data_IF_862185041931
#
_entry.id   IF_862185041931
#
_cell.length_a   1.000
_cell.length_b   1.000
_cell.length_c   1.000
_cell.angle_alpha   90.00
_cell.angle_beta   90.00
_cell.angle_gamma   90.00
#
_symmetry.space_group_name_H-M   'P 1'
#
loop_
_entity.id
_entity.type
_entity.pdbx_description
1 polymer ?
#
# COMPACT_ATOMS: atom_id res chain seq x y z
N UNK A 1 -18.03 -31.94 68.49
CA UNK A 1 -16.37 -31.45 67.90
C UNK A 1 -16.13 -32.12 66.39
N UNK A 2 -15.55 -30.61 65.71
CA UNK A 2 -15.44 -30.92 64.02
C UNK A 2 -14.07 -32.08 63.93
N UNK A 3 -14.52 -32.96 63.17
CA UNK A 3 -14.00 -33.57 62.31
C UNK A 3 -13.15 -32.93 60.88
N UNK A 4 -12.07 -32.11 60.99
CA UNK A 4 -11.61 -31.53 59.61
C UNK A 4 -11.15 -32.92 58.36
N UNK A 5 -11.78 -32.87 57.45
CA UNK A 5 -11.54 -33.97 56.53
C UNK A 5 -10.49 -32.42 55.63
N UNK A 6 -9.15 -33.09 55.25
CA UNK A 6 -8.34 -32.05 54.38
C UNK A 6 -8.56 -32.52 52.89
N UNK A 7 -9.17 -31.68 52.15
CA UNK A 7 -9.54 -32.17 50.92
C UNK A 7 -8.43 -31.74 49.71
N UNK A 8 -7.47 -31.74 50.00
CA UNK A 8 -6.36 -31.50 48.66
C UNK A 8 -6.96 -31.33 47.50
N UNK A 9 -7.28 -30.28 47.26
CA UNK A 9 -7.96 -29.65 46.02
C UNK A 9 -7.03 -29.77 44.80
N UNK A 10 -6.82 -30.79 43.72
CA UNK A 10 -5.24 -30.49 42.75
C UNK A 10 -5.94 -29.53 41.75
N UNK A 11 -5.25 -27.94 41.48
CA UNK A 11 -5.71 -27.62 40.40
C UNK A 11 -4.92 -27.99 38.86
N UNK A 12 -5.80 -28.56 38.60
CA UNK A 12 -5.34 -28.75 36.77
C UNK A 12 -5.38 -27.57 36.48
N UNK A 13 -4.14 -26.87 35.94
CA UNK A 13 -3.86 -25.77 34.83
C UNK A 13 -4.58 -26.28 33.70
N UNK A 14 -5.78 -25.49 32.65
CA UNK A 14 -5.80 -26.22 31.52
C UNK A 14 -4.98 -25.06 30.60
N UNK A 15 -3.44 -25.73 30.21
CA UNK A 15 -2.65 -24.94 29.58
C UNK A 15 -3.90 -24.97 28.08
N UNK A 16 -4.02 -23.46 27.71
CA UNK A 16 -4.57 -22.90 26.22
C UNK A 16 -3.42 -23.01 25.60
N UNK A 17 -3.33 -24.19 24.94
CA UNK A 17 -2.12 -23.82 23.61
C UNK A 17 -2.79 -22.99 22.70
N UNK A 18 -2.32 -21.90 22.76
CA UNK A 18 -2.63 -20.52 21.59
C UNK A 18 -0.90 -21.29 20.57
N UNK A 19 -1.30 -22.12 19.86
CA UNK A 19 -0.88 -22.12 18.37
C UNK A 19 -0.37 -20.84 18.00
N UNK A 20 0.83 -20.29 19.20
CA UNK A 20 1.63 -19.11 17.78
C UNK A 20 1.86 -19.83 16.65
N UNK A 21 1.40 -19.14 15.73
CA UNK A 21 2.28 -18.91 14.30
C UNK A 21 3.10 -18.80 14.17
N UNK A 22 4.52 -19.41 14.12
CA UNK A 22 5.54 -18.75 14.34
C UNK A 22 5.93 -18.11 12.60
N UNK A 23 5.76 -16.93 12.54
CA UNK A 23 5.92 -16.23 11.15
C UNK A 23 7.31 -16.75 10.46
N UNK A 24 6.57 -17.19 9.11
CA UNK A 24 7.73 -17.18 8.11
C UNK A 24 8.84 -16.35 8.08
N UNK A 25 10.23 -17.05 8.73
CA UNK A 25 11.45 -15.97 8.72
C UNK A 25 11.72 -15.82 6.66
N UNK A 26 11.91 -14.74 6.32
CA UNK A 26 12.34 -14.17 5.21
C UNK A 26 13.47 -15.24 4.71
N UNK A 27 13.99 -15.51 3.38
CA UNK A 27 14.86 -16.44 3.10
C UNK A 27 15.87 -15.33 3.52
N UNK A 28 17.34 -16.07 3.38
CA UNK A 28 18.62 -15.60 3.36
C UNK A 28 18.92 -14.49 2.35
N UNK A 29 17.93 -14.15 2.16
CA UNK A 29 18.40 -13.06 0.52
C UNK A 29 18.26 -11.64 1.43
N UNK A 30 17.81 -11.31 2.51
CA UNK A 30 18.16 -10.26 3.65
C UNK A 30 19.21 -9.77 3.72
N UNK A 31 19.83 -8.96 4.01
CA UNK A 31 21.02 -8.90 4.47
C UNK A 31 21.48 -7.63 5.82
N UNK A 32 20.26 -6.28 4.52
CA UNK A 32 20.48 -5.94 6.06
C UNK A 32 18.75 -5.31 6.17
N UNK A 33 18.13 -5.02 7.83
CA UNK A 33 16.98 -4.46 8.31
C UNK A 33 16.54 -3.54 8.86
N UNK A 34 15.67 -2.91 8.10
CA UNK A 34 15.64 -1.43 8.74
C UNK A 34 15.02 -1.06 10.24
N UNK A 35 15.48 -0.34 11.14
CA UNK A 35 14.67 -0.26 12.23
C UNK A 35 13.26 0.11 11.78
N UNK A 36 12.80 -0.53 12.95
CA UNK A 36 11.25 -0.21 13.54
C UNK A 36 11.01 1.61 13.34
N UNK A 37 10.29 2.11 12.97
CA UNK A 37 9.75 3.12 13.20
C UNK A 37 9.30 3.89 14.79
N UNK A 38 8.92 2.64 15.51
CA UNK A 38 8.99 3.20 16.99
C UNK A 38 10.61 3.33 17.60
N UNK A 39 11.85 2.78 17.17
CA UNK A 39 13.01 3.09 17.31
C UNK A 39 14.10 4.36 16.73
N UNK A 40 13.02 4.75 15.81
CA UNK A 40 14.08 6.14 15.30
C UNK A 40 13.09 7.10 15.63
N UNK A 41 13.64 8.42 16.19
CA UNK A 41 12.66 9.81 16.33
C UNK A 41 13.38 10.66 15.12
N UNK A 42 12.62 11.47 14.68
CA UNK A 42 13.55 12.51 14.39
C UNK A 42 13.13 14.13 15.14
N UNK A 43 14.58 14.31 15.26
CA UNK A 43 15.02 15.76 15.77
C UNK A 43 14.86 16.59 14.42
N UNK A 44 14.52 18.41 15.22
CA UNK A 44 14.20 19.35 14.74
C UNK A 44 15.18 19.23 13.40
N UNK A 45 14.56 19.26 12.36
CA UNK A 45 14.64 19.02 10.81
C UNK A 45 13.70 19.48 9.77
N UNK A 46 13.56 19.56 8.61
CA UNK A 46 12.50 19.83 7.69
C UNK A 46 11.88 18.84 7.25
N UNK A 47 12.55 17.40 7.78
CA UNK A 47 11.48 16.29 7.73
C UNK A 47 10.59 16.41 9.26
N UNK A 48 10.79 17.14 10.29
CA UNK A 48 10.32 17.20 11.50
C UNK A 48 8.91 17.88 11.34
N UNK A 49 9.35 18.96 10.53
CA UNK A 49 8.23 20.06 10.09
C UNK A 49 7.45 19.35 9.02
N UNK A 50 8.03 19.13 8.10
CA UNK A 50 7.22 18.19 7.43
C UNK A 50 5.83 17.40 7.90
N UNK A 51 6.55 16.35 8.46
CA UNK A 51 5.98 15.32 9.65
C UNK A 51 4.78 15.81 10.32
N UNK A 52 5.16 17.53 11.20
CA UNK A 52 4.12 17.82 12.00
C UNK A 52 3.22 18.39 10.76
N UNK A 53 3.15 19.21 9.95
CA UNK A 53 2.47 19.73 9.13
C UNK A 53 1.61 18.37 8.64
N UNK A 54 2.11 17.30 8.20
CA UNK A 54 1.00 16.28 7.52
C UNK A 54 -0.01 15.87 9.57
N UNK A 55 0.86 15.59 10.32
CA UNK A 55 0.19 15.19 11.81
C UNK A 55 -1.42 15.99 11.87
N UNK A 56 -0.69 17.84 11.74
CA UNK A 56 -1.99 18.26 11.54
C UNK A 56 -2.99 18.04 10.63
N UNK A 57 -2.91 17.90 9.13
CA UNK A 57 -3.43 17.60 8.23
C UNK A 57 -4.40 16.22 8.18
N UNK A 58 -4.04 15.11 8.70
CA UNK A 58 -4.40 14.02 9.44
C UNK A 58 -5.33 14.11 10.36
N UNK A 59 -5.21 15.29 11.24
CA UNK A 59 -6.12 15.20 12.39
C UNK A 59 -7.35 15.85 11.88
N UNK A 60 -6.99 16.65 10.44
CA UNK A 60 -7.93 17.63 10.35
C UNK A 60 -9.09 16.54 9.19
N UNK A 61 -8.75 15.79 8.72
CA UNK A 61 -9.28 14.56 7.94
C UNK A 61 -10.78 14.10 8.86
N UNK A 62 -11.90 14.30 8.79
CA UNK A 62 -12.99 13.35 9.25
C UNK A 62 -12.88 11.71 8.56
N UNK A 63 -12.81 11.01 9.80
CA UNK A 63 -13.25 9.64 9.59
C UNK A 63 -14.56 8.88 8.96
N UNK A 64 -15.51 9.89 9.61
CA UNK A 64 -16.74 8.99 9.44
C UNK A 64 -17.01 9.44 7.69
N UNK A 65 -16.83 10.56 7.20
CA UNK A 65 -16.41 10.91 5.76
C UNK A 65 -15.61 9.70 4.91
N UNK A 66 -14.69 9.43 5.68
CA UNK A 66 -13.93 8.30 4.80
C UNK A 66 -14.55 6.78 4.75
N UNK A 67 -15.21 6.82 6.09
CA UNK A 67 -16.18 5.30 5.93
C UNK A 67 -17.52 5.94 4.88
N UNK A 68 -17.89 6.61 5.05
CA UNK A 68 -18.92 7.07 3.42
C UNK A 68 -18.72 5.98 2.80
N UNK A 69 -18.27 5.26 1.83
CA UNK A 69 -18.61 4.26 1.01
C UNK A 69 -18.68 3.26 1.17
N UNK A 70 -18.07 3.09 2.67
CA UNK A 70 -17.91 1.20 3.17
C UNK A 70 -19.38 0.90 3.66
N UNK A 71 -19.79 2.28 4.01
CA UNK A 71 -21.85 1.93 4.84
C UNK A 71 -22.45 1.93 3.95
N UNK A 72 -22.13 2.76 2.68
CA UNK A 72 -23.29 2.66 1.75
C UNK A 72 -23.28 1.25 1.21
N UNK A 73 -22.01 0.70 0.83
CA UNK A 73 -21.90 -0.68 0.30
C UNK A 73 -22.58 -1.66 1.23
N UNK A 74 -22.55 -1.68 2.85
CA UNK A 74 -22.72 -2.97 3.29
C UNK A 74 -24.34 -2.52 4.10
N UNK A 75 -25.16 -1.08 3.67
CA UNK A 75 -26.12 -0.98 3.68
C UNK A 75 -26.76 -0.38 5.03
N UNK A 76 -25.69 0.07 5.52
CA UNK A 76 -25.21 0.68 7.02
C UNK A 76 -25.61 2.13 6.73
N UNK A 77 -26.44 3.14 7.96
CA UNK A 77 -26.37 4.80 7.67
C UNK A 77 -24.87 4.97 7.80
N UNK A 78 -24.83 5.79 6.24
CA UNK A 78 -23.50 6.94 6.26
C UNK A 78 -23.54 7.99 7.43
N UNK A 79 -22.26 8.49 7.15
CA UNK A 79 -22.33 9.41 8.66
C UNK A 79 -21.45 10.61 7.83
N UNK A 80 -21.61 11.69 7.46
CA UNK A 80 -21.13 13.32 6.99
C UNK A 80 -21.58 12.92 5.32
N UNK A 81 -20.92 13.46 4.66
CA UNK A 81 -20.58 13.69 3.32
C UNK A 81 -19.83 13.27 2.49
N UNK A 82 -19.73 12.72 1.19
CA UNK A 82 -18.76 12.17 0.85
C UNK A 82 -17.47 13.28 0.81
N UNK A 83 -16.31 13.03 0.99
CA UNK A 83 -15.27 13.57 -0.17
C UNK A 83 -15.21 14.16 -1.47
N UNK A 84 -14.78 15.15 -1.66
CA UNK A 84 -14.58 15.50 -3.02
C UNK A 84 -13.89 15.00 -4.26
N UNK A 85 -13.66 15.44 -5.13
CA UNK A 85 -12.42 15.08 -5.91
C UNK A 85 -13.19 13.48 -6.75
N UNK A 86 -11.55 12.30 -6.36
CA UNK A 86 -12.00 10.84 -6.44
C UNK A 86 -13.00 10.61 -5.83
N UNK A 87 -13.33 10.91 -4.86
CA UNK A 87 -14.14 10.12 -3.71
C UNK A 87 -15.75 10.25 -4.34
N UNK A 88 -15.95 11.41 -5.07
CA UNK A 88 -17.13 10.92 -6.05
C UNK A 88 -17.27 10.49 -7.26
N UNK A 89 -16.31 9.65 -7.40
CA UNK A 89 -16.10 9.24 -9.14
C UNK A 89 -16.33 7.31 -8.43
N UNK A 90 -15.97 6.73 -9.68
CA UNK A 90 -15.89 4.93 -9.60
C UNK A 90 -14.37 4.64 -8.76
N UNK A 91 -13.38 5.15 -8.54
CA UNK A 91 -12.19 4.71 -7.79
C UNK A 91 -12.70 5.27 -5.94
N UNK A 92 -13.86 5.22 -5.72
CA UNK A 92 -14.01 5.82 -4.25
C UNK A 92 -13.62 4.57 -2.87
N UNK A 93 -13.25 5.56 -2.13
CA UNK A 93 -13.06 4.70 -0.71
C UNK A 93 -11.46 4.32 -0.93
N UNK A 94 -10.64 4.55 -1.97
CA UNK A 94 -9.09 4.38 -2.39
C UNK A 94 -7.94 5.43 -1.12
N UNK A 95 -8.98 7.07 -0.92
CA UNK A 95 -8.19 7.35 -0.13
C UNK A 95 -8.34 6.88 1.53
N UNK A 96 -9.31 5.91 1.89
CA UNK A 96 -9.48 5.70 3.25
C UNK A 96 -8.53 4.52 3.89
N UNK A 97 -8.34 3.59 2.71
CA UNK A 97 -7.23 2.85 3.25
C UNK A 97 -6.10 3.71 3.10
N UNK A 98 -5.45 4.31 2.25
CA UNK A 98 -4.34 5.52 2.47
C UNK A 98 -4.47 6.25 3.56
N UNK A 99 -5.30 6.64 3.83
CA UNK A 99 -5.68 6.78 5.33
C UNK A 99 -5.62 6.60 6.87
N UNK A 100 -6.26 5.24 6.57
CA UNK A 100 -5.57 4.15 7.86
C UNK A 100 -4.01 3.55 7.37
N UNK A 101 -3.35 3.48 6.54
CA UNK A 101 -1.72 3.49 6.78
C UNK A 101 -1.28 4.51 7.39
N UNK A 102 -1.74 5.71 6.84
CA UNK A 102 -0.95 7.18 7.20
C UNK A 102 -1.03 7.18 8.58
N UNK A 103 -2.09 7.27 9.40
CA UNK A 103 -2.93 7.20 10.80
C UNK A 103 -1.82 6.32 11.71
N UNK A 104 -1.51 4.91 10.46
CA UNK A 104 -1.11 4.10 11.40
C UNK A 104 0.70 3.92 11.42
N UNK A 105 1.25 4.64 10.39
CA UNK A 105 2.36 4.99 10.37
C UNK A 105 2.83 5.90 11.32
N UNK A 106 1.97 6.87 11.24
CA UNK A 106 1.98 8.26 12.14
C UNK A 106 1.91 7.98 13.77
N UNK A 107 0.94 7.23 13.97
CA UNK A 107 1.16 6.47 15.53
C UNK A 107 2.16 5.74 15.82
N UNK A 108 3.78 4.86 15.07
CA UNK A 108 4.82 4.58 15.34
C UNK A 108 5.36 5.60 15.05
N UNK A 109 5.66 6.56 14.54
CA UNK A 109 6.74 7.41 14.42
C UNK A 109 6.70 8.51 15.61
N UNK A 110 5.26 8.67 16.28
CA UNK A 110 5.23 9.85 17.35
C UNK A 110 4.69 9.42 19.00
N UNK A 111 4.33 8.37 18.91
CA UNK A 111 3.52 7.41 19.96
C UNK A 111 1.90 8.56 20.30
N UNK A 112 1.76 9.57 18.99
CA UNK A 112 0.22 10.43 19.58
C UNK A 112 -0.71 9.23 19.51
N UNK A 113 -1.54 9.29 20.31
CA UNK A 113 -2.85 8.18 20.66
C UNK A 113 -3.82 8.62 19.76
N UNK A 114 -3.80 9.67 19.56
CA UNK A 114 -5.07 10.00 18.87
C UNK A 114 -5.57 9.62 17.42
N UNK A 115 -3.95 9.31 16.91
CA UNK A 115 -4.12 8.22 15.72
C UNK A 115 -4.41 6.93 15.75
N UNK A 116 -4.08 6.60 16.82
CA UNK A 116 -4.12 4.63 16.64
C UNK A 116 -6.16 5.05 17.47
N UNK A 117 -6.65 5.84 18.22
CA UNK A 117 -7.37 5.80 18.60
C UNK A 117 -8.69 5.93 17.46
N UNK A 118 -7.93 6.91 16.12
CA UNK A 118 -8.53 6.73 15.14
C UNK A 118 -8.57 5.46 13.69
N UNK A 119 -7.97 5.12 13.92
CA UNK A 119 -7.52 3.36 13.43
C UNK A 119 -7.99 2.42 13.90
N UNK A 120 -8.39 2.67 15.36
CA UNK A 120 -9.18 1.59 16.14
C UNK A 120 -10.29 2.09 15.39
N UNK A 121 -11.33 2.94 15.84
CA UNK A 121 -12.51 3.78 15.18
C UNK A 121 -12.70 2.83 13.89
N UNK A 122 -11.56 3.32 13.12
CA UNK A 122 -12.03 2.79 11.53
C UNK A 122 -11.72 1.41 11.33
N UNK A 123 -10.96 0.96 11.82
CA UNK A 123 -11.16 -0.57 11.93
C UNK A 123 -12.46 -1.50 12.36
N UNK A 124 -12.85 -0.87 13.55
CA UNK A 124 -14.66 -1.32 14.10
C UNK A 124 -15.34 -1.01 13.29
N UNK A 125 -15.74 0.42 12.22
CA UNK A 125 -16.88 0.75 11.32
C UNK A 125 -16.41 -0.11 10.37
N UNK A 126 -15.49 -0.36 9.60
CA UNK A 126 -14.88 -1.34 8.34
C UNK A 126 -15.49 -2.94 8.95
N UNK A 127 -15.12 -3.06 10.42
CA UNK A 127 -15.27 -4.43 11.09
C UNK A 127 -17.03 -4.87 11.67
N UNK A 128 -17.56 -3.78 10.67
CA UNK A 128 -19.67 -3.74 10.96
C UNK A 128 -19.71 -3.97 9.76
N UNK A 129 -19.09 -2.91 8.77
CA UNK A 129 -19.58 -3.06 7.21
C UNK A 129 -19.31 -4.43 6.67
N UNK A 130 -18.43 -5.37 6.66
CA UNK A 130 -17.39 -6.60 6.80
C UNK A 130 -18.75 -7.90 7.33
N UNK A 131 -19.63 -7.50 8.28
CA UNK A 131 -20.22 -8.35 9.30
C UNK A 131 -21.74 -8.12 8.54
N UNK A 132 -22.17 -7.25 8.16
CA UNK A 132 -23.71 -6.85 7.55
C UNK A 132 -23.18 -7.70 5.66
N UNK A 133 -22.27 -7.41 4.88
CA UNK A 133 -21.92 -8.39 3.88
C UNK A 133 -21.94 -10.19 4.26
N UNK A 134 -21.74 -10.66 5.37
CA UNK A 134 -21.65 -11.33 5.97
C UNK A 134 -20.89 -12.48 5.06
N UNK A 135 -20.07 -12.69 3.94
CA UNK A 135 -19.27 -13.06 3.36
C UNK A 135 -17.69 -13.11 3.19
N UNK A 136 -17.41 -11.89 4.09
CA UNK A 136 -15.89 -11.88 3.93
C UNK A 136 -15.70 -10.42 3.77
N UNK A 137 -16.13 -9.93 2.73
CA UNK A 137 -16.29 -8.82 1.80
C UNK A 137 -16.60 -7.43 2.68
N UNK A 138 -14.89 -6.71 2.66
CA UNK A 138 -15.77 -5.03 3.20
C UNK A 138 -14.93 -3.84 2.58
N UNK A 139 -15.11 -3.79 1.52
CA UNK A 139 -14.50 -2.80 0.80
C UNK A 139 -15.51 -1.95 -0.01
N UNK A 140 -15.09 -0.60 -0.60
CA UNK A 140 -15.94 0.51 -1.06
C UNK A 140 -16.31 -0.03 -2.34
N UNK A 141 -15.95 -0.67 -3.36
CA UNK A 141 -16.58 -1.34 -4.36
C UNK A 141 -17.93 -1.66 -4.35
N UNK A 142 -18.49 -1.54 -5.14
CA UNK A 142 -19.79 -1.71 -5.70
C UNK A 142 -19.68 -3.36 -6.01
N UNK A 143 -20.53 -4.28 -4.78
CA UNK A 143 -20.55 -5.95 -4.85
C UNK A 143 -21.30 -6.50 -6.05
N UNK A 144 -21.89 -5.87 -7.00
CA UNK A 144 -22.19 -6.22 -8.34
C UNK A 144 -20.75 -6.43 -9.53
N UNK A 145 -20.10 -5.43 -8.99
CA UNK A 145 -18.27 -5.52 -9.77
C UNK A 145 -17.84 -6.97 -9.28
N UNK A 146 -17.42 -7.32 -8.42
CA UNK A 146 -16.79 -8.58 -7.56
C UNK A 146 -18.13 -9.54 -8.30
N UNK A 147 -19.48 -9.60 -8.64
CA UNK A 147 -20.15 -10.49 -8.95
C UNK A 147 -19.42 -11.24 -10.68
N UNK A 148 -19.49 -9.82 -11.15
CA UNK A 148 -19.28 -10.11 -12.85
C UNK A 148 -17.74 -10.50 -12.82
N UNK A 149 -16.59 -10.15 -11.87
CA UNK A 149 -15.55 -10.29 -11.90
C UNK A 149 -15.39 -12.14 -11.74
N UNK A 150 -16.13 -12.30 -10.69
CA UNK A 150 -16.37 -13.95 -10.00
C UNK A 150 -17.12 -14.93 -10.89
N UNK A 151 -17.53 -14.34 -11.86
CA UNK A 151 -18.89 -15.43 -13.02
C UNK A 151 -17.63 -15.20 -13.72
N UNK A 152 -16.36 -14.89 -14.14
CA UNK A 152 -15.54 -14.87 -15.76
C UNK A 152 -16.11 -14.31 -16.63
N UNK A 153 -17.16 -13.80 -16.69
CA UNK A 153 -17.67 -13.00 -17.71
C UNK A 153 -16.84 -11.58 -17.89
N UNK A 154 -15.60 -11.35 -17.06
CA UNK A 154 -14.50 -10.32 -17.63
C UNK A 154 -14.51 -9.06 -19.12
N UNK A 155 -15.40 -8.58 -18.44
CA UNK A 155 -14.78 -7.43 -19.98
C UNK A 155 -13.74 -6.30 -19.49
N UNK A 156 -12.35 -6.70 -19.20
CA UNK A 156 -11.18 -6.25 -18.73
C UNK A 156 -10.49 -5.28 -19.82
N UNK A 157 -10.43 -4.33 -19.75
CA UNK A 157 -9.54 -3.61 -20.17
C UNK A 157 -8.24 -2.39 -19.19
N UNK A 158 -7.52 -1.54 -19.40
CA UNK A 158 -6.26 -0.85 -18.49
C UNK A 158 -7.13 -0.52 -17.21
N UNK A 159 -7.58 0.14 -17.27
CA UNK A 159 -8.83 1.04 -16.51
C UNK A 159 -9.89 0.67 -15.73
N UNK A 160 -10.33 -0.40 -16.03
CA UNK A 160 -11.81 -1.62 -15.44
C UNK A 160 -11.82 -2.84 -16.18
N UNK A 161 -12.83 -3.29 -15.18
CA UNK A 161 -13.06 -4.90 -15.26
C UNK A 161 -14.43 -5.16 -13.98
N UNK A 162 -14.93 -6.09 -14.86
CA UNK A 162 -16.33 -6.27 -14.04
C UNK A 162 -17.47 -4.99 -13.89
N UNK A 163 -17.23 -3.78 -14.67
CA UNK A 163 -17.64 -2.63 -14.99
C UNK A 163 -17.41 -1.52 -13.54
N UNK A 164 -16.87 -2.12 -12.66
CA UNK A 164 -15.65 -1.21 -12.47
C UNK A 164 -14.66 -0.48 -12.15
N UNK A 165 -14.15 0.48 -12.26
CA UNK A 165 -13.14 1.30 -12.23
C UNK A 165 -12.21 1.12 -11.29
N UNK A 166 -10.64 0.36 -11.93
CA UNK A 166 -9.33 -0.10 -11.34
C UNK A 166 -10.24 -0.98 -10.00
N UNK A 167 -11.13 -1.84 -9.96
CA UNK A 167 -11.54 -2.20 -8.25
C UNK A 167 -10.47 -2.86 -7.22
N UNK A 168 -9.23 -4.11 -8.18
CA UNK A 168 -8.55 -4.50 -7.06
C UNK A 168 -7.58 -3.01 -6.74
N UNK A 169 -7.38 -2.40 -7.36
CA UNK A 169 -6.87 -0.77 -6.58
C UNK A 169 -7.10 -0.83 -6.01
N UNK A 170 -8.68 -0.02 -5.80
CA UNK A 170 -9.43 0.31 -4.67
C UNK A 170 -9.09 -0.87 -3.41
N UNK A 171 -9.39 -1.81 -2.95
CA UNK A 171 -9.39 -2.85 -2.54
C UNK A 171 -8.07 -2.76 -2.23
N UNK A 172 -7.13 -2.95 -2.57
CA UNK A 172 -5.89 -3.34 -2.25
C UNK A 172 -5.61 -1.96 -1.49
N UNK A 173 -5.54 -0.83 -1.10
CA UNK A 173 -5.86 0.03 -0.17
C UNK A 173 -6.43 -0.24 1.30
N UNK A 174 -7.52 -1.24 1.44
CA UNK A 174 -8.07 -1.20 1.92
C UNK A 174 -7.01 -2.53 3.17
N UNK A 175 -6.46 -3.99 1.97
CA UNK A 175 -5.67 -4.37 2.39
C UNK A 175 -4.78 -4.37 3.31
N UNK A 176 -4.26 -3.08 3.02
CA UNK A 176 -2.69 -2.27 3.38
C UNK A 176 -2.89 -1.74 4.17
N UNK A 177 -3.86 -0.97 4.32
CA UNK A 177 -4.02 -0.32 5.47
C UNK A 177 -4.38 -0.97 6.98
N UNK A 178 -5.39 -2.14 6.64
CA UNK A 178 -5.22 -3.55 7.81
C UNK A 178 -4.30 -3.77 8.01
N UNK A 179 -3.38 -4.38 7.18
CA UNK A 179 -2.41 -4.45 7.43
C UNK A 179 -1.29 -3.73 8.39
N UNK A 180 -1.54 -2.33 7.86
CA UNK A 180 -0.36 -2.01 8.73
C UNK A 180 -0.94 -1.29 10.21
N UNK A 181 -2.13 -1.04 9.47
CA UNK A 181 -3.15 -1.12 11.26
C UNK A 181 -2.86 -2.25 12.10
N UNK A 182 -2.75 -3.41 12.01
CA UNK A 182 -1.85 -4.87 13.01
C UNK A 182 -0.53 -4.15 13.04
N UNK A 183 -0.11 -4.00 11.97
CA UNK A 183 1.70 -4.11 12.55
C UNK A 183 2.01 -2.72 12.96
N UNK A 184 1.47 -1.56 13.26
CA UNK A 184 2.23 -0.53 13.42
C UNK A 184 1.19 -0.13 14.83
N UNK A 185 -0.13 -0.76 15.25
CA UNK A 185 -0.72 -0.35 16.03
C UNK A 185 -0.86 -1.70 16.94
N UNK A 186 -0.96 -2.81 16.44
CA UNK A 186 -1.09 -4.00 17.40
C UNK A 186 -2.61 -4.35 17.38
N UNK A 187 -3.55 -3.68 16.17
CA UNK A 187 -4.94 -3.41 16.22
C UNK A 187 -5.48 -5.40 15.75
N UNK A 188 -5.63 -6.17 16.52
CA UNK A 188 -6.01 -7.24 16.17
C UNK A 188 -7.68 -7.73 15.72
N UNK A 189 -8.25 -6.78 15.62
CA UNK A 189 -9.19 -6.87 15.07
C UNK A 189 -9.08 -6.25 13.40
N UNK A 190 -7.84 -5.83 13.27
CA UNK A 190 -7.88 -5.45 11.96
C UNK A 190 -7.01 -6.70 11.18
N UNK A 191 -6.46 -7.22 12.00
CA UNK A 191 -6.14 -8.60 11.27
C UNK A 191 -7.11 -9.77 11.22
N UNK A 192 -8.09 -9.93 12.12
CA UNK A 192 -8.87 -10.53 11.81
C UNK A 192 -9.99 -10.42 10.36
N UNK A 193 -10.30 -9.03 10.29
CA UNK A 193 -10.56 -8.35 9.12
C UNK A 193 -10.02 -8.68 7.78
N UNK A 194 -8.78 -8.20 7.91
CA UNK A 194 -8.02 -8.56 6.25
C UNK A 194 -7.88 -9.94 6.65
N UNK A 195 -7.91 -10.93 7.51
CA UNK A 195 -8.12 -12.32 6.78
C UNK A 195 -9.27 -12.90 6.82
N UNK A 196 -10.40 -11.95 6.21
CA UNK A 196 -11.87 -12.30 6.22
C UNK A 196 -11.84 -11.79 4.80
N UNK A 197 -11.30 -11.00 4.65
CA UNK A 197 -11.14 -10.10 3.53
C UNK A 197 -10.26 -10.64 2.49
N UNK A 198 -9.18 -11.72 2.90
CA UNK A 198 -8.35 -12.54 1.63
C UNK A 198 -9.01 -13.46 1.47
N UNK A 199 -9.99 -14.38 2.23
CA UNK A 199 -10.67 -15.84 2.62
C UNK A 199 -11.74 -15.41 0.95
N UNK A 200 -12.01 -14.18 1.25
CA UNK A 200 -13.24 -13.86 0.16
C UNK A 200 -12.54 -13.52 -1.15
N UNK A 201 -11.52 -13.03 -1.49
CA UNK A 201 -10.77 -13.09 -2.56
C UNK A 201 -10.13 -14.21 -3.11
N UNK A 202 -9.48 -15.11 -2.00
CA UNK A 202 -9.10 -16.01 -2.70
C UNK A 202 -10.73 -17.07 -3.28
N UNK A 203 -11.46 -16.82 -2.59
CA UNK A 203 -12.77 -17.95 -2.95
C UNK A 203 -13.55 -17.64 -3.81
N UNK A 204 -13.27 -15.95 -4.57
CA UNK A 204 -14.05 -15.35 -5.50
C UNK A 204 -13.11 -15.78 -6.71
N UNK A 205 -11.85 -15.83 -6.42
CA UNK A 205 -10.99 -15.96 -7.35
C UNK A 205 -10.43 -17.21 -7.78
N UNK A 206 -10.83 -18.08 -6.81
CA UNK A 206 -10.83 -19.53 -7.33
C UNK A 206 -12.00 -20.18 -9.22
N UNK A 207 -13.08 -19.55 -9.22
CA UNK A 207 -13.72 -19.26 -9.88
C UNK A 207 -13.44 -19.08 -11.62
N UNK A 208 -12.06 -18.46 -11.41
CA UNK A 208 -11.24 -18.10 -13.18
C UNK A 208 -10.81 -19.38 -13.13
N UNK A 209 -10.25 -19.21 -14.45
CA UNK A 209 -9.41 -20.09 -15.39
C UNK A 209 -8.25 -19.03 -15.36
N UNK A 210 -6.83 -20.08 -15.63
CA UNK A 210 -5.52 -18.69 -15.40
C UNK A 210 -5.85 -17.27 -16.93
N UNK A 211 -6.40 -18.08 -17.35
CA UNK A 211 -6.62 -17.02 -19.22
C UNK A 211 -7.94 -16.14 -18.60
N UNK A 212 -8.67 -16.07 -17.89
CA UNK A 212 -9.70 -15.21 -17.46
C UNK A 212 -8.65 -14.32 -16.34
N UNK A 213 -7.97 -15.00 -15.45
CA UNK A 213 -7.44 -14.03 -14.23
C UNK A 213 -6.21 -13.65 -14.74
N UNK A 214 -5.30 -13.70 -15.91
CA UNK A 214 -4.47 -12.95 -16.62
C UNK A 214 -5.00 -11.61 -17.36
N UNK A 215 -5.94 -11.68 -17.71
CA UNK A 215 -7.25 -10.56 -18.94
C UNK A 215 -7.51 -9.74 -17.71
N UNK A 216 -8.28 -10.22 -16.47
CA UNK A 216 -8.13 -9.87 -15.32
C UNK A 216 -6.98 -8.46 -15.13
N UNK A 217 -5.95 -8.83 -14.66
CA UNK A 217 -4.39 -8.41 -14.24
C UNK A 217 -4.65 -6.94 -15.40
N UNK A 218 -4.82 -7.15 -16.40
CA UNK A 218 -4.89 -6.05 -17.80
C UNK A 218 -5.30 -4.56 -17.26
N UNK A 219 -6.33 -4.75 -16.10
CA UNK A 219 -7.02 -3.54 -15.14
C UNK A 219 -5.74 -3.66 -14.32
N UNK A 220 -5.66 -2.40 -13.62
CA UNK A 220 -4.60 -1.78 -12.53
C UNK A 220 -5.51 -2.76 -11.27
N UNK A 221 -4.46 -2.97 -10.48
CA UNK A 221 -4.67 -3.87 -9.37
C UNK A 221 -3.73 -3.65 -8.11
N UNK A 222 -3.17 -2.31 -8.42
CA UNK A 222 -2.24 -2.09 -7.24
C UNK A 222 -1.12 -3.13 -6.83
N UNK A 223 -0.64 -3.26 -5.33
CA UNK A 223 -0.18 -4.41 -4.96
C UNK A 223 -0.45 -5.18 -4.24
N UNK A 224 -2.26 -5.85 -4.73
CA UNK A 224 -2.88 -6.66 -3.95
C UNK A 224 -2.22 -8.00 -3.53
N UNK A 225 -0.75 -8.03 -4.16
CA UNK A 225 0.19 -9.38 -4.34
C UNK A 225 0.60 -9.43 -3.31
N UNK A 226 1.29 -7.81 -3.26
CA UNK A 226 2.59 -7.42 -2.05
C UNK A 226 1.71 -7.50 -0.84
N UNK A 227 0.34 -6.81 -0.44
CA UNK A 227 -0.71 -7.12 0.63
C UNK A 227 -0.50 -8.85 0.95
N UNK A 228 -1.17 -9.37 -0.08
CA UNK A 228 -1.63 -10.94 0.05
C UNK A 228 0.08 -11.77 0.75
N UNK A 229 1.14 -11.15 0.03
CA UNK A 229 2.40 -11.47 0.53
C UNK A 229 2.74 -11.66 2.19
N UNK A 230 2.53 -10.19 2.17
CA UNK A 230 2.37 -9.58 3.61
C UNK A 230 1.32 -10.26 4.62
N UNK A 231 0.16 -11.01 4.52
CA UNK A 231 -0.53 -11.66 5.20
C UNK A 231 0.10 -13.07 5.16
N UNK A 232 0.63 -13.92 4.33
CA UNK A 232 0.86 -14.94 4.41
C UNK A 232 2.54 -15.05 5.28
N UNK A 233 2.85 -13.81 5.42
CA UNK A 233 4.31 -13.75 6.38
C UNK A 233 3.77 -13.76 7.72
N UNK A 234 2.35 -12.95 8.03
CA UNK A 234 2.21 -12.89 9.39
C UNK A 234 1.16 -14.21 9.95
N UNK A 235 0.19 -14.98 8.75
CA UNK A 235 -0.18 -15.93 9.21
C UNK A 235 0.54 -17.23 9.01
N UNK A 236 1.11 -17.56 7.93
CA UNK A 236 1.92 -18.98 7.03
C UNK A 236 0.55 -19.31 6.59
N UNK A 237 -0.37 -18.68 6.20
CA UNK A 237 -1.23 -19.38 5.81
C UNK A 237 -0.91 -19.77 4.23
N UNK A 238 -0.46 -20.90 3.06
CA UNK A 238 -0.27 -21.17 2.19
C UNK A 238 -0.86 -20.41 0.58
N UNK A 239 -2.25 -20.48 1.13
CA UNK A 239 -3.40 -19.40 0.12
C UNK A 239 -2.87 -18.73 -0.12
N UNK A 240 -2.30 -18.04 0.83
CA UNK A 240 -2.36 -16.22 0.58
C UNK A 240 -1.03 -16.14 -0.36
N UNK A 241 0.15 -16.85 -0.43
CA UNK A 241 1.01 -17.35 -0.99
C UNK A 241 0.68 -17.70 -2.30
N UNK A 242 0.07 -18.52 -2.53
CA UNK A 242 -0.49 -18.65 -4.09
C UNK A 242 -1.51 -17.90 -4.48
N UNK A 243 -2.40 -17.70 -4.02
CA UNK A 243 -3.20 -16.18 -4.80
C UNK A 243 -2.32 -15.33 -4.86
N UNK A 244 -0.95 -14.65 -4.34
CA UNK A 244 -0.41 -13.52 -4.30
C UNK A 244 0.05 -13.51 -5.66
N UNK A 245 1.16 -15.20 -5.97
CA UNK A 245 1.92 -15.68 -6.89
C UNK A 245 0.99 -15.57 -8.14
N UNK A 246 -0.15 -15.89 -7.98
CA UNK A 246 -1.19 -15.75 -9.23
C UNK A 246 -1.39 -14.66 -9.67
N UNK A 247 -1.63 -13.75 -8.68
CA UNK A 247 -1.64 -12.37 -9.62
C UNK A 247 -0.20 -11.44 -10.34
N UNK A 248 0.60 -12.47 -10.14
CA UNK A 248 1.93 -12.32 -11.11
C UNK A 248 1.22 -12.06 -12.56
N UNK A 249 1.43 -10.29 -12.95
CA UNK A 249 1.13 -10.53 -14.40
C UNK A 249 2.19 -10.36 -14.93
N UNK A 250 1.81 -11.54 -16.05
CA UNK A 250 3.04 -12.29 -17.20
C UNK A 250 3.62 -11.22 -17.83
N UNK A 251 2.68 -9.93 -18.88
CA UNK A 251 2.90 -9.24 -19.40
C UNK A 251 4.14 -8.25 -19.18
N UNK A 252 3.67 -8.23 -17.94
CA UNK A 252 4.93 -7.25 -16.97
C UNK A 252 6.53 -7.60 -16.33
N UNK A 253 6.32 -9.21 -15.66
CA UNK A 253 6.85 -9.43 -15.10
C UNK A 253 7.89 -9.88 -16.08
N UNK A 254 7.41 -11.07 -17.28
CA UNK A 254 8.31 -11.97 -18.30
C UNK A 254 9.38 -11.57 -18.41
N UNK A 255 9.15 -10.07 -18.99
CA UNK A 255 10.03 -9.38 -20.11
C UNK A 255 11.52 -9.27 -18.96
N UNK A 256 11.36 -8.54 -17.99
CA UNK A 256 12.03 -8.03 -16.93
C UNK A 256 12.75 -9.29 -16.60
N UNK A 257 12.28 -10.54 -15.72
CA UNK A 257 12.55 -11.62 -15.89
C UNK A 257 14.15 -12.32 -16.55
N UNK A 258 13.80 -11.46 -17.95
CA UNK A 258 14.46 -12.02 -19.25
C UNK A 258 15.78 -10.46 -19.33
N UNK A 259 15.60 -9.91 -18.77
CA UNK A 259 15.77 -8.40 -18.79
C UNK A 259 16.04 -7.51 -19.88
N UNK A 260 14.69 -7.66 -20.49
CA UNK A 260 14.13 -7.00 -21.66
C UNK A 260 13.28 -5.82 -21.02
N UNK A 261 14.11 -4.68 -21.63
CA UNK A 261 13.26 -3.00 -21.11
C UNK A 261 12.01 -3.07 -22.16
N UNK A 262 11.04 -3.28 -21.60
CA UNK A 262 9.43 -3.11 -22.60
C UNK A 262 8.96 -1.96 -21.66
N UNK A 263 9.31 -1.26 -20.71
CA UNK A 263 8.36 -0.22 -19.59
C UNK A 263 7.72 0.48 -20.73
N UNK A 264 8.64 1.23 -22.10
CA UNK A 264 7.69 2.62 -22.21
C UNK A 264 6.87 2.21 -22.49
N UNK A 265 5.81 3.58 -22.56
CA UNK A 265 4.13 3.63 -22.96
C UNK A 265 3.39 2.65 -21.91
N UNK A 266 4.23 2.31 -20.65
CA UNK A 266 3.36 1.39 -19.50
C UNK A 266 3.46 2.79 -19.08
N UNK A 267 2.31 2.36 -17.96
CA UNK A 267 1.69 3.81 -16.53
C UNK A 267 2.75 3.21 -15.67
N UNK A 268 3.42 4.26 -15.24
CA UNK A 268 4.51 3.59 -13.75
C UNK A 268 3.89 3.42 -12.82
N UNK A 269 3.32 4.01 -12.13
CA UNK A 269 2.18 3.66 -10.70
C UNK A 269 1.64 2.86 -10.58
N UNK A 270 1.28 2.41 -12.12
CA UNK A 270 0.21 1.11 -12.02
C UNK A 270 1.70 -0.49 -11.96
N UNK A 271 2.53 -0.25 -12.70
CA UNK A 271 3.62 -1.17 -12.57
C UNK A 271 4.76 -1.50 -10.95
N UNK A 272 4.69 -0.41 -10.81
CA UNK A 272 5.48 -0.56 -9.61
C UNK A 272 5.36 -1.16 -8.50
N UNK A 273 3.54 -1.05 -8.00
CA UNK A 273 3.12 -2.11 -6.85
C UNK A 273 3.51 -3.23 -7.54
N UNK A 274 3.39 -3.96 -8.80
CA UNK A 274 3.20 -4.96 -9.24
C UNK A 274 4.94 -5.81 -8.90
N UNK A 275 6.25 -4.92 -9.16
CA UNK A 275 7.05 -5.01 -9.10
C UNK A 275 7.55 -4.99 -7.27
N UNK A 276 6.89 -4.24 -6.55
CA UNK A 276 6.87 -4.60 -5.06
C UNK A 276 6.05 -5.53 -4.60
N UNK A 277 5.51 -6.44 -5.35
CA UNK A 277 4.79 -7.22 -4.64
C UNK A 277 6.03 -8.33 -4.96
N UNK A 278 6.34 -8.44 -6.27
CA UNK A 278 7.85 -9.68 -6.62
C UNK A 278 9.10 -9.52 -5.89
N UNK A 279 8.98 -8.01 -5.19
CA UNK A 279 10.54 -8.22 -4.23
C UNK A 279 9.70 -8.63 -2.83
N UNK A 280 8.99 -8.38 -2.62
CA UNK A 280 8.12 -8.90 -1.43
C UNK A 280 8.15 -10.81 -1.56
N UNK A 281 7.72 -11.15 -3.13
CA UNK A 281 7.69 -12.54 -3.04
C UNK A 281 8.93 -13.37 -3.38
N UNK A 282 10.16 -12.42 -3.96
CA UNK A 282 11.48 -12.92 -3.29
C UNK A 282 12.10 -13.10 -1.82
N UNK A 283 11.95 -12.38 -1.02
CA UNK A 283 12.18 -12.20 0.30
C UNK A 283 11.45 -13.35 0.95
N UNK A 284 10.20 -13.63 0.47
CA UNK A 284 9.85 -14.67 1.17
C UNK A 284 9.96 -16.30 0.79
N UNK A 285 9.93 -16.55 -0.57
CA UNK A 285 10.40 -17.45 -1.78
C UNK A 285 12.17 -17.76 -1.78
N UNK A 286 12.91 -17.05 -2.40
CA UNK A 286 14.00 -16.96 -2.70
C UNK A 286 14.00 -17.25 -4.05
N UNK A 287 12.76 -16.72 -4.99
CA UNK A 287 13.01 -17.52 -6.27
C UNK A 287 13.71 -16.43 -6.93
N UNK A 288 14.67 -16.54 -7.65
CA UNK A 288 15.43 -15.73 -8.19
C UNK A 288 14.70 -15.03 -9.61
N UNK A 289 13.62 -15.35 -9.96
CA UNK A 289 12.94 -14.94 -11.14
C UNK A 289 12.45 -13.54 -10.82
N UNK A 290 12.42 -13.75 -9.65
CA UNK A 290 11.43 -12.29 -8.90
C UNK A 290 12.25 -11.07 -8.58
N UNK A 291 13.94 -11.42 -8.03
CA UNK A 291 15.06 -11.04 -7.57
C UNK A 291 15.53 -10.41 -8.89
N UNK A 292 15.50 -11.00 -10.22
CA UNK A 292 15.97 -10.65 -11.47
C UNK A 292 15.16 -9.30 -11.70
N UNK A 293 13.84 -9.78 -11.90
CA UNK A 293 12.92 -8.82 -12.55
C UNK A 293 13.00 -7.36 -11.52
N UNK A 294 12.92 -7.09 -10.59
CA UNK A 294 13.82 -6.07 -9.39
C UNK A 294 14.33 -5.27 -9.63
N UNK A 295 15.56 -5.92 -9.85
CA UNK A 295 16.73 -5.49 -9.76
C UNK A 295 17.55 -4.88 -11.17
N UNK A 296 16.66 -5.67 -12.20
CA UNK A 296 16.57 -4.77 -13.78
C UNK A 296 15.75 -3.43 -13.96
N UNK A 297 14.50 -3.77 -13.10
CA UNK A 297 13.71 -2.67 -13.63
C UNK A 297 14.49 -1.38 -13.07
N UNK A 298 14.39 -1.68 -11.17
CA UNK A 298 15.13 -0.53 -10.49
C UNK A 298 16.76 -0.15 -11.10
N UNK A 299 17.14 -0.70 -11.77
CA UNK A 299 18.25 -0.49 -12.41
C UNK A 299 18.04 0.37 -13.70
N UNK A 300 17.62 -0.02 -14.40
CA UNK A 300 16.83 0.82 -15.59
C UNK A 300 16.19 1.60 -15.48
N UNK A 301 15.40 2.05 -14.47
CA UNK A 301 14.69 3.12 -13.63
C UNK A 301 15.49 4.33 -13.72
N UNK A 302 15.97 3.82 -12.61
CA UNK A 302 17.61 4.77 -11.68
C UNK A 302 18.40 5.42 -12.82
N UNK A 303 18.94 4.65 -13.87
CA UNK A 303 19.67 5.18 -14.28
C UNK A 303 19.98 5.57 -15.74
N UNK A 304 18.09 5.22 -16.29
CA UNK A 304 18.15 5.68 -17.35
C UNK A 304 16.13 6.34 -17.56
N UNK A 305 15.84 6.56 -16.87
CA UNK A 305 14.78 7.28 -16.47
C UNK A 305 14.17 8.57 -15.59
N UNK A 306 15.40 8.61 -14.53
CA UNK A 306 15.02 9.70 -13.32
C UNK A 306 15.47 10.88 -13.58
N UNK A 307 15.05 11.83 -13.40
CA UNK A 307 14.92 13.16 -13.74
C UNK A 307 16.10 13.52 -12.25
N UNK A 308 16.26 14.57 -12.42
CA UNK A 308 17.32 15.30 -11.28
C UNK A 308 16.95 15.18 -9.41
N UNK A 309 15.79 15.60 -9.55
CA UNK A 309 14.91 15.09 -8.94
C UNK A 309 14.49 14.11 -8.10
N UNK A 310 14.84 13.30 -8.68
CA UNK A 310 14.58 11.17 -8.40
C UNK A 310 13.42 10.91 -9.12
N UNK A 311 12.34 11.99 -9.74
CA UNK A 311 11.45 11.65 -10.44
C UNK A 311 11.67 10.76 -12.04
N UNK A 312 10.61 9.69 -12.31
CA UNK A 312 11.00 8.77 -13.03
C UNK A 312 9.33 8.47 -14.02
N UNK A 313 8.57 9.52 -14.39
CA UNK A 313 7.82 9.51 -15.29
C UNK A 313 7.81 11.03 -16.16
N UNK A 314 6.73 10.91 -16.78
CA UNK A 314 5.85 12.09 -17.82
C UNK A 314 4.46 11.64 -18.01
N UNK A 315 3.80 12.20 -17.68
CA UNK A 315 1.84 12.07 -18.02
C UNK A 315 1.86 10.82 -17.65
N UNK A 316 2.19 10.33 -15.95
CA UNK A 316 2.16 8.87 -15.43
C UNK A 316 2.91 7.95 -15.91
N UNK A 317 3.63 7.92 -17.53
CA UNK A 317 3.65 6.86 -18.15
C UNK A 317 5.65 7.21 -18.29
N UNK A 318 5.95 5.61 -18.39
CA UNK A 318 7.39 5.45 -18.92
C UNK A 318 7.25 5.93 -20.16
N UNK A 319 8.61 6.71 -20.28
CA UNK A 319 9.24 6.99 -21.88
C UNK A 319 10.20 6.36 -22.26
N UNK A 320 11.18 6.32 -23.33
CA UNK A 320 12.34 5.68 -24.19
C UNK A 320 13.23 5.82 -23.07
N UNK A 321 14.24 5.43 -22.61
CA UNK A 321 15.04 5.74 -21.56
C UNK A 321 16.22 6.93 -22.29
N UNK A 322 16.22 7.49 -21.53
CA UNK A 322 17.36 8.59 -21.89
C UNK A 322 16.19 9.87 -22.19
N UNK A 323 17.27 10.81 -22.74
CA UNK A 323 17.05 12.08 -23.67
C UNK A 323 15.93 13.08 -21.85
N UNK A 324 16.31 12.85 -20.68
CA UNK A 324 15.53 13.44 -19.61
C UNK A 324 15.40 14.63 -19.79
N UNK A 325 16.00 15.28 -20.54
CA UNK A 325 15.97 16.97 -20.73
C UNK A 325 15.31 17.73 -21.05
N UNK A 326 14.93 16.37 -22.09
CA UNK A 326 13.23 16.93 -23.27
C UNK A 326 12.24 16.49 -22.55
N UNK A 327 12.25 16.02 -21.34
CA UNK A 327 11.08 15.59 -20.26
C UNK A 327 10.74 16.48 -19.07
N UNK A 328 11.50 17.94 -19.26
CA UNK A 328 11.37 18.47 -18.05
C UNK A 328 9.45 19.78 -18.30
N UNK A 329 8.84 19.12 -18.05
CA UNK A 329 7.28 19.49 -18.16
C UNK A 329 6.48 20.11 -16.88
N UNK A 330 5.10 20.21 -17.14
CA UNK A 330 4.62 21.07 -16.39
C UNK A 330 4.03 19.49 -15.03
N UNK A 331 3.37 18.41 -16.30
CA UNK A 331 3.01 17.02 -15.64
C UNK A 331 3.91 16.22 -15.65
N UNK A 332 5.62 16.37 -15.48
CA UNK A 332 6.48 15.83 -14.86
C UNK A 332 6.84 14.75 -13.91
N UNK A 333 7.05 13.58 -13.47
CA UNK A 333 7.08 13.03 -12.06
C UNK A 333 6.00 13.09 -11.09
N UNK A 334 5.20 11.90 -11.47
CA UNK A 334 3.92 11.77 -10.36
C UNK A 334 4.57 11.09 -8.88
N UNK A 335 3.94 12.08 -8.18
CA UNK A 335 4.89 11.95 -6.49
C UNK A 335 4.07 10.20 -6.32
N UNK A 336 3.05 9.63 -6.76
CA UNK A 336 2.60 8.18 -6.10
C UNK A 336 3.92 7.19 -6.68
N UNK A 337 4.86 7.51 -8.07
CA UNK A 337 5.76 6.84 -8.62
C UNK A 337 7.07 6.93 -8.02
N UNK A 338 7.50 8.10 -7.63
CA UNK A 338 8.76 8.26 -6.49
C UNK A 338 8.72 7.43 -5.24
N UNK A 339 7.26 7.41 -4.35
CA UNK A 339 6.53 6.81 -3.50
C UNK A 339 7.26 5.23 -3.52
N UNK A 340 6.31 4.77 -4.65
CA UNK A 340 6.78 3.46 -5.16
C UNK A 340 8.44 2.85 -5.12
N UNK A 341 9.03 4.09 -5.96
CA UNK A 341 10.15 3.87 -6.08
C UNK A 341 11.56 3.77 -5.05
N UNK A 342 11.05 4.34 -4.53
CA UNK A 342 11.44 4.97 -2.54
C UNK A 342 11.14 3.33 -2.26
N UNK A 343 9.83 3.12 -2.20
CA UNK A 343 9.71 1.56 -1.62
C UNK A 343 10.51 0.45 -1.98
N UNK A 344 10.22 0.23 -3.50
CA UNK A 344 11.47 -0.63 -4.31
C UNK A 344 12.89 -0.63 -3.78
N UNK A 345 13.42 0.65 -3.53
CA UNK A 345 15.18 0.98 -3.34
C UNK A 345 15.47 0.51 -2.20
N UNK A 346 14.28 0.37 -0.88
CA UNK A 346 14.78 0.07 0.12
C UNK A 346 14.75 -1.50 0.34
N UNK A 347 13.45 -2.48 -0.76
CA UNK A 347 14.37 -3.87 -1.23
C UNK A 347 15.22 -4.07 -1.57
N UNK A 348 15.83 -3.24 -2.65
CA UNK A 348 17.26 -3.61 -3.50
C UNK A 348 18.32 -3.52 -2.56
N UNK A 349 18.03 -2.09 -1.42
CA UNK A 349 19.34 -2.16 -0.72
C UNK A 349 19.37 -3.37 0.65
N UNK A 350 17.96 -3.82 1.07
CA UNK A 350 17.90 -4.81 2.01
C UNK A 350 18.76 -6.30 1.60
N UNK A 351 18.71 -5.87 0.53
CA UNK A 351 19.08 -7.43 0.01
C UNK A 351 20.68 -7.33 -0.82
N UNK A 352 20.95 -6.20 -1.37
CA UNK A 352 22.11 -5.60 -1.57
C UNK A 352 22.72 -4.66 -1.04
N UNK A 353 23.13 -3.99 0.20
CA UNK A 353 23.37 -2.65 0.86
C UNK A 353 24.89 -2.31 0.12
N UNK A 354 24.09 -0.72 -0.44
CA UNK A 354 25.20 -0.22 -1.11
C UNK A 354 24.99 1.18 -0.74
N UNK A 355 26.07 1.94 -0.71
CA UNK A 355 25.44 3.69 -0.70
C UNK A 355 25.13 4.02 -2.19
N UNK A 356 24.99 3.69 -3.39
CA UNK A 356 24.66 4.30 -4.57
C UNK A 356 23.26 4.01 -4.31
N UNK A 357 22.67 3.06 -3.85
CA UNK A 357 21.41 2.74 -3.80
C UNK A 357 20.65 3.67 -2.82
N UNK A 358 20.98 4.07 -1.60
CA UNK A 358 20.77 5.05 -0.89
C UNK A 358 20.89 6.68 -1.38
N UNK A 359 22.03 6.89 -2.48
CA UNK A 359 22.23 7.93 -2.94
C UNK A 359 20.79 8.44 -3.99
N UNK A 360 20.36 7.52 -4.32
CA UNK A 360 18.71 7.50 -5.69
C UNK A 360 17.93 7.64 -4.54
N UNK A 361 17.68 7.18 -2.99
CA UNK A 361 16.89 7.45 -2.03
C UNK A 361 16.81 8.20 -1.48
N UNK A 362 18.12 9.26 -1.00
CA UNK A 362 18.76 10.56 -0.83
C UNK A 362 18.06 11.23 -1.79
N UNK A 363 18.20 11.49 -3.03
CA UNK A 363 18.12 12.70 -4.05
C UNK A 363 16.66 12.67 -4.49
N UNK A 364 15.97 11.58 -4.08
CA UNK A 364 14.36 11.31 -4.67
C UNK A 364 13.96 12.29 -3.36
N UNK A 365 14.00 11.59 -2.23
CA UNK A 365 13.41 12.00 -1.04
C UNK A 365 13.67 13.67 -0.66
N UNK A 366 14.56 13.94 -0.87
CA UNK A 366 15.02 15.38 -0.27
C UNK A 366 14.55 16.59 -1.40
N UNK A 367 14.51 16.21 -2.14
CA UNK A 367 14.06 16.79 -3.85
C UNK A 367 12.63 16.50 -3.72
N UNK A 368 11.78 15.96 -4.06
CA UNK A 368 10.81 15.49 -4.69
C UNK A 368 9.97 15.61 -3.48
N UNK A 369 10.18 14.47 -2.62
CA UNK A 369 9.30 14.09 -1.42
C UNK A 369 9.37 14.94 -0.67
N UNK A 370 9.94 15.09 0.03
CA UNK A 370 10.31 16.79 1.17
C UNK A 370 9.32 17.53 0.45
N UNK A 371 9.34 17.87 -0.78
CA UNK A 371 8.76 19.45 -1.30
C UNK A 371 7.29 18.95 -2.60
N UNK A 372 6.96 17.87 -1.97
CA UNK A 372 5.90 17.32 -2.49
C UNK A 372 4.34 17.99 -1.68
N UNK A 373 4.81 18.16 -0.65
CA UNK A 373 3.93 18.85 0.57
C UNK A 373 3.81 20.72 0.53
N UNK A 374 2.34 21.45 0.51
CA UNK A 374 2.40 22.64 0.88
C UNK A 374 3.18 22.77 1.89
N UNK A 375 3.65 23.75 2.65
CA UNK A 375 4.27 23.96 3.90
C UNK A 375 3.09 24.80 4.53
N UNK A 376 2.03 25.23 3.65
CA UNK A 376 1.30 26.12 4.91
C UNK A 376 -0.16 25.22 4.98
N UNK A 377 -0.74 24.99 4.03
CA UNK A 377 -1.99 23.62 3.48
C UNK A 377 -1.78 22.33 4.18
N UNK A 378 -0.48 22.12 3.71
CA UNK A 378 -0.25 20.24 4.15
C UNK A 378 -0.70 20.30 2.94
N UNK A 379 -0.73 20.65 1.85
CA UNK A 379 -1.57 19.97 0.52
C UNK A 379 -0.99 19.45 -0.58
N UNK A 380 -1.08 17.81 -1.00
CA UNK A 380 -0.09 17.13 -1.49
C UNK A 380 0.09 17.09 -3.37
N UNK A 381 0.98 17.47 -4.00
CA UNK A 381 1.61 17.62 -5.25
C UNK A 381 1.22 16.15 -6.05
N UNK A 382 0.16 15.88 -7.21
CA UNK A 382 -0.05 15.02 -7.72
C UNK A 382 1.49 15.18 -9.03
N UNK A 383 1.55 15.93 -10.06
CA UNK A 383 2.91 15.88 -10.15
C UNK A 383 3.77 17.18 -10.00
N UNK A 384 5.23 16.91 -9.91
CA UNK A 384 6.17 17.66 -9.10
C UNK A 384 6.34 18.24 -10.72
N UNK A 385 6.02 19.50 -11.00
CA UNK A 385 6.53 20.40 -12.22
C UNK A 385 7.82 20.80 -12.15
N UNK A 386 8.45 20.63 -13.33
CA UNK A 386 9.80 20.47 -13.59
C UNK A 386 10.18 21.67 -15.01
N UNK A 387 8.54 22.45 -15.21
CA UNK A 387 8.96 22.83 -16.61
C UNK A 387 9.19 24.66 -15.89
N UNK A 388 10.43 25.21 -16.59
CA UNK A 388 11.10 26.29 -16.44
C UNK A 388 9.82 27.27 -16.34
N UNK A 389 9.78 28.76 -15.22
CA UNK A 389 8.96 29.22 -15.59
C UNK A 389 7.28 28.83 -14.64
N UNK A 390 7.07 28.06 -14.64
CA UNK A 390 5.87 27.32 -13.74
C UNK A 390 5.62 27.33 -12.10
N UNK A 391 4.77 27.20 -12.14
CA UNK A 391 4.65 26.37 -10.35
C UNK A 391 4.31 24.99 -10.34
N UNK A 392 3.96 24.74 -8.92
CA UNK A 392 3.74 23.49 -8.01
C UNK A 392 1.94 23.62 -8.16
N UNK A 393 1.54 22.32 -7.98
CA UNK A 393 0.05 22.53 -7.77
C UNK A 393 -0.34 22.05 -6.92
N UNK A 394 -1.26 21.92 -5.60
CA UNK A 394 -1.25 21.31 -4.14
C UNK A 394 -2.74 20.81 -3.82
N UNK A 395 -2.91 19.74 -3.59
CA UNK A 395 -4.35 19.47 -3.63
C UNK A 395 -5.19 20.32 -2.28
N UNK A 396 -5.93 20.85 -2.79
CA UNK A 396 -6.80 21.11 -1.60
C UNK A 396 -7.94 20.26 -0.38
N UNK A 397 -7.20 20.89 0.73
CA UNK A 397 -8.23 19.92 1.81
C UNK A 397 -9.89 19.61 1.09
N UNK A 398 -9.82 18.64 1.84
CA UNK A 398 -11.12 17.36 1.53
C UNK A 398 -11.76 17.60 -0.04
N UNK A 399 -11.02 18.61 -0.88
CA UNK A 399 -11.59 18.02 -2.49
C UNK A 399 -11.01 17.84 -3.21
N UNK A 400 -9.95 17.65 -3.50
CA UNK A 400 -8.31 17.21 -4.15
C UNK A 400 -8.38 15.52 -3.93
N UNK A 401 -8.64 14.54 -3.39
CA UNK A 401 -8.49 13.38 -3.17
C UNK A 401 -8.11 12.23 -4.02
N UNK A 402 -6.95 12.68 -4.43
CA UNK A 402 -6.53 11.65 -5.79
C UNK A 402 -5.14 10.58 -5.41
N UNK A 403 -4.82 9.68 -5.91
CA UNK A 403 -4.03 8.42 -5.70
C UNK A 403 -2.84 9.42 -4.98
N UNK A 404 -2.03 10.42 -5.34
CA UNK A 404 -1.13 11.20 -4.88
C UNK A 404 -1.40 12.07 -3.65
N UNK A 405 -2.24 12.48 -2.89
CA UNK A 405 -3.16 12.48 -1.69
C UNK A 405 -3.02 11.38 -1.05
N UNK A 406 -3.13 10.04 -1.10
CA UNK A 406 -2.79 8.86 -0.58
C UNK A 406 -1.69 8.79 -0.38
N UNK A 407 -0.82 8.32 -1.22
CA UNK A 407 1.07 8.32 -0.72
C UNK A 407 1.48 9.51 -0.26
N UNK A 408 0.68 10.72 -0.50
CA UNK A 408 1.50 12.00 -0.12
C UNK A 408 1.00 11.37 1.52
N UNK A 409 0.40 11.40 2.03
CA UNK A 409 -0.34 11.21 3.42
C UNK A 409 0.83 10.54 4.41
N UNK A 410 0.68 9.89 2.69
CA UNK A 410 1.82 8.31 3.90
C UNK A 410 3.26 8.45 3.88
N UNK A 411 3.72 9.17 2.77
CA UNK A 411 5.06 9.90 2.81
C UNK A 411 5.78 10.78 3.71
N UNK A 412 5.24 11.54 4.34
CA UNK A 412 4.54 12.49 5.28
C UNK A 412 4.60 11.88 6.55
N UNK A 413 4.57 10.56 6.75
CA UNK A 413 4.34 9.72 8.26
C UNK A 413 5.33 8.96 8.46
N UNK A 414 6.40 8.80 7.79
CA UNK A 414 7.43 7.51 7.93
C UNK A 414 8.75 7.93 7.49
N UNK A 415 9.45 9.21 7.67
CA UNK A 415 10.57 9.13 7.34
C UNK A 415 11.82 8.64 8.14
N UNK A 416 11.58 8.28 9.20
CA UNK A 416 12.32 7.73 10.25
C UNK A 416 12.70 5.94 9.41
N UNK A 417 11.86 5.99 8.97
CA UNK A 417 11.91 4.39 8.04
C UNK A 417 13.18 3.68 7.66
N UNK A 418 13.84 4.59 7.09
CA UNK A 418 14.92 4.61 5.86
C UNK A 418 16.08 4.90 6.58
N UNK A 419 16.35 5.49 7.80
CA UNK A 419 17.77 5.69 8.30
C UNK A 419 18.73 5.29 8.87
N UNK A 420 18.00 4.45 8.88
CA UNK A 420 19.30 3.16 9.69
C UNK A 420 18.68 2.26 9.38
N UNK A 421 19.57 0.80 9.28
CA UNK A 421 19.19 -0.48 8.76
C UNK A 421 20.36 -1.52 9.58
#
# INVERSE_FOLDING_TARGET
>A
MRKRLTLTVLFAAILCNCLGAKANEPTDVIKAKPFSLTQVRLLDSPFKTAMEINKDYLLKLDADRMLWPYHERAGLPTKGERYGGWELKDIVGQTTGHYMSALSLMYASTGDRRFKERVDYIVSEIAKAQKEHGDGYTGPVRTEVWKNIFSGDLKAHKWGVGGGYVPWYVIHKTFAGLIDAYIQTDNKQALEVVIKLADWAKKGTDNLDEAQFQDMLRAEHGGISESLAHLYAITGNKDYLALAQRFDHKEILAPLEKKEDKLAGYHVNTQLPKILSAARLYELTGDERYGTAVNFLWDRVVNARSMASGGVDLREHFYEAGDESAHLAWNSSETCSVYNMLKLTRSVFSWSPSAATMDYYERALYNQILGSQDPDSGGMTYFYCLKPGHFKIYSTPFDAMWCCVGSGIENHSKYADTIYY
#
